data_IF_542751495300
#
_entry.id   IF_542751495300
#
_cell.length_a   1.000
_cell.length_b   1.000
_cell.length_c   1.000
_cell.angle_alpha   90.00
_cell.angle_beta   90.00
_cell.angle_gamma   90.00
#
_symmetry.space_group_name_H-M   'P 1'
#
loop_
_entity.id
_entity.type
_entity.pdbx_description
1 polymer ?
#
# COMPACT_ATOMS: atom_id res chain seq x y z
N UNK A 1 0.86 2.38 9.08
CA UNK A 1 -0.10 2.32 7.71
C UNK A 1 -0.54 3.12 7.83
N UNK A 2 -0.70 4.73 7.07
CA UNK A 2 -0.91 5.44 6.74
C UNK A 2 -2.29 5.66 6.89
N UNK A 3 -2.96 7.24 7.89
CA UNK A 3 -4.57 6.87 7.88
C UNK A 3 -5.57 6.73 6.89
N UNK A 4 -5.46 7.98 5.64
CA UNK A 4 -6.52 7.36 4.85
C UNK A 4 -6.00 6.10 3.88
N UNK A 5 -5.12 5.54 3.73
CA UNK A 5 -5.16 4.19 3.49
C UNK A 5 -5.59 3.16 4.41
N UNK A 6 -5.99 3.31 5.43
CA UNK A 6 -6.34 2.63 6.44
C UNK A 6 -8.08 3.06 5.93
N UNK A 7 -8.38 3.88 6.05
CA UNK A 7 -9.99 4.20 5.82
C UNK A 7 -10.31 3.76 4.47
N UNK A 8 -9.54 3.85 3.36
CA UNK A 8 -9.93 3.57 2.38
C UNK A 8 -10.07 1.43 2.62
N UNK A 9 -9.23 1.19 2.80
CA UNK A 9 -9.26 -0.40 3.36
C UNK A 9 -10.57 -0.80 3.94
N UNK A 10 -10.32 0.03 4.70
CA UNK A 10 -11.60 -0.42 5.78
C UNK A 10 -12.96 -0.08 5.40
N UNK A 11 -13.25 0.59 4.68
CA UNK A 11 -14.42 1.16 3.54
C UNK A 11 -14.72 -0.02 2.32
N UNK A 12 -13.89 -0.82 1.98
CA UNK A 12 -13.68 -1.60 0.71
C UNK A 12 -14.18 -2.73 1.57
N UNK A 13 -13.59 -2.83 2.51
CA UNK A 13 -13.69 -4.15 3.11
C UNK A 13 -14.59 -5.00 4.58
N UNK A 14 -15.18 -3.73 5.02
CA UNK A 14 -16.06 -4.22 6.30
C UNK A 14 -17.53 -3.24 5.65
N UNK A 15 -16.88 -1.93 5.15
CA UNK A 15 -18.54 -1.23 4.70
C UNK A 15 -18.87 -1.44 3.18
N UNK A 16 -18.25 -2.81 2.45
CA UNK A 16 -18.64 -3.58 1.07
C UNK A 16 -18.95 -2.01 0.16
N UNK A 17 -17.72 -1.04 0.50
CA UNK A 17 -17.93 -0.36 -1.08
C UNK A 17 -17.53 -0.29 -2.08
N UNK A 18 -18.06 -0.18 -3.39
CA UNK A 18 -16.88 0.33 -4.61
C UNK A 18 -15.85 0.99 -4.67
N UNK A 19 -14.81 0.47 -5.98
CA UNK A 19 -13.91 1.36 -5.41
C UNK A 19 -14.35 3.04 -5.94
N UNK A 20 -15.35 3.12 -7.29
CA UNK A 20 -16.02 4.14 -7.49
C UNK A 20 -16.97 4.86 -6.21
N UNK A 21 -17.44 4.28 -5.46
CA UNK A 21 -17.98 4.77 -4.42
C UNK A 21 -17.01 5.63 -3.53
N UNK A 22 -15.88 5.06 -3.23
CA UNK A 22 -14.60 5.57 -2.29
C UNK A 22 -13.93 6.34 -3.24
N UNK A 23 -13.95 6.53 -4.37
CA UNK A 23 -13.39 7.58 -5.12
C UNK A 23 -14.31 8.64 -5.19
N UNK A 24 -15.36 8.96 -5.43
CA UNK A 24 -16.31 9.80 -5.12
C UNK A 24 -15.99 10.57 -3.54
N UNK A 25 -16.69 9.18 -2.40
CA UNK A 25 -16.47 10.03 -0.77
C UNK A 25 -15.14 10.95 -0.48
N UNK A 26 -14.06 10.17 -1.20
CA UNK A 26 -12.39 11.15 -1.18
C UNK A 26 -12.12 11.82 -1.91
N UNK A 27 -12.72 11.92 -2.97
CA UNK A 27 -12.21 13.06 -4.14
C UNK A 27 -11.13 12.26 -4.86
N UNK A 28 -10.97 10.89 -5.11
CA UNK A 28 -9.45 10.36 -5.53
C UNK A 28 -10.11 10.09 -6.35
N UNK A 29 -9.24 10.13 -7.45
CA UNK A 29 -9.55 9.01 -8.81
C UNK A 29 -9.32 7.32 -8.51
N UNK A 30 -9.96 6.71 -9.28
CA UNK A 30 -10.49 5.23 -9.03
C UNK A 30 -8.74 4.57 -9.29
N UNK A 31 -7.77 4.80 -9.77
CA UNK A 31 -6.76 4.25 -9.97
C UNK A 31 -5.64 4.58 -8.79
N UNK A 32 -6.20 6.21 -7.97
CA UNK A 32 -5.36 6.24 -6.77
C UNK A 32 -6.41 5.65 -5.52
N UNK A 33 -7.33 4.93 -5.63
CA UNK A 33 -7.88 4.22 -4.93
C UNK A 33 -7.51 2.65 -4.84
N UNK A 34 -7.42 2.07 -5.78
CA UNK A 34 -6.86 0.89 -6.16
C UNK A 34 -5.32 0.60 -5.55
N UNK A 35 -4.79 2.10 -6.15
CA UNK A 35 -3.08 1.99 -5.55
C UNK A 35 -3.26 2.11 -3.75
N UNK A 36 -4.01 2.41 -3.04
CA UNK A 36 -3.70 2.78 -1.68
C UNK A 36 -4.40 1.44 -1.44
N UNK A 37 -5.79 0.34 -1.58
CA UNK A 37 -5.99 -0.64 -1.55
C UNK A 37 -4.64 -1.81 -1.76
N UNK A 38 -3.79 -1.80 -2.62
CA UNK A 38 -2.39 -2.88 -3.48
C UNK A 38 -1.81 -2.40 -2.26
N UNK A 39 -1.36 -1.25 -1.75
CA UNK A 39 -0.57 -0.80 -0.88
C UNK A 39 -0.69 -0.87 0.53
N UNK A 40 -2.23 -0.85 1.15
CA UNK A 40 -2.69 -1.94 2.46
C UNK A 40 -2.35 -3.54 2.63
N UNK A 41 -2.64 -3.97 1.03
CA UNK A 41 -2.70 -5.21 1.13
C UNK A 41 -1.12 -5.90 1.62
N UNK A 42 -0.36 -5.22 0.75
CA UNK A 42 1.05 -5.34 0.73
C UNK A 42 1.62 -5.07 2.25
N UNK A 43 1.03 -4.14 3.07
CA UNK A 43 1.38 -3.32 4.10
C UNK A 43 1.18 -4.84 5.44
N UNK A 44 -0.25 -5.17 4.88
CA UNK A 44 -0.64 -6.24 5.96
C UNK A 44 -0.06 -7.63 5.75
N UNK A 45 0.12 -8.17 4.47
CA UNK A 45 1.16 -9.49 3.69
C UNK A 45 2.02 -9.57 4.93
N UNK A 46 2.87 -7.96 4.52
CA UNK A 46 4.36 -7.81 5.54
C UNK A 46 3.80 -8.33 7.24
N UNK A 47 2.88 -7.49 7.36
CA UNK A 47 2.60 -7.98 9.34
C UNK A 47 2.92 -9.14 9.22
N UNK A 48 1.66 -9.79 8.18
CA UNK A 48 1.25 -11.28 8.47
C UNK A 48 2.84 -12.14 8.55
N UNK A 49 3.41 -12.11 7.86
CA UNK A 49 4.95 -12.82 7.36
C UNK A 49 5.86 -12.79 8.27
N UNK A 50 5.65 -11.77 9.30
CA UNK A 50 6.38 -10.96 10.23
C UNK A 50 7.49 -10.54 9.70
N UNK A 51 7.54 -9.50 8.39
CA UNK A 51 8.06 -8.85 7.87
C UNK A 51 8.53 -7.53 8.34
N UNK A 52 9.74 -7.10 8.88
CA UNK A 52 9.54 -6.21 9.63
C UNK A 52 9.52 -4.61 8.17
N UNK A 53 9.83 -3.71 8.46
CA UNK A 53 9.05 -2.87 7.18
C UNK A 53 10.90 -2.08 7.20
N UNK A 54 11.09 -2.63 5.70
CA UNK A 54 12.43 -2.64 5.48
C UNK A 54 13.14 -0.85 5.57
N UNK A 55 14.38 -0.77 6.30
CA UNK A 55 14.57 0.70 6.21
C UNK A 55 15.20 1.08 4.66
N UNK A 56 14.72 2.48 4.59
CA UNK A 56 15.00 3.18 3.27
C UNK A 56 16.67 3.03 2.72
N UNK A 57 17.38 3.00 3.81
CA UNK A 57 19.14 2.32 2.97
C UNK A 57 19.26 1.57 2.71
N UNK A 58 18.68 0.16 3.17
CA UNK A 58 18.56 -0.96 2.60
C UNK A 58 17.96 -1.31 1.55
N UNK A 59 16.93 -0.52 1.64
CA UNK A 59 16.38 -0.60 -0.09
C UNK A 59 17.28 -0.05 -1.63
N UNK A 60 18.19 1.39 -0.77
CA UNK A 60 19.04 1.99 -1.76
C UNK A 60 20.56 1.08 -1.99
N UNK A 61 20.83 0.60 -0.82
CA UNK A 61 22.04 -0.82 -0.96
C UNK A 61 21.62 -1.77 -2.15
N UNK A 62 20.24 -2.05 -2.15
CA UNK A 62 20.33 -3.51 -2.77
C UNK A 62 19.89 -3.18 -4.20
N UNK A 63 19.84 -1.46 -4.93
CA UNK A 63 19.70 -0.86 -5.84
C UNK A 63 21.10 -0.89 -6.42
N UNK A 64 22.30 -0.60 -5.75
CA UNK A 64 23.78 -0.01 -5.73
C UNK A 64 24.03 -1.28 -6.12
N UNK A 65 24.01 -2.07 -5.00
CA UNK A 65 24.84 -3.67 -4.92
C UNK A 65 24.22 -4.20 -6.43
N UNK A 66 23.16 -4.44 -7.02
CA UNK A 66 22.76 -4.86 -8.20
C UNK A 66 23.44 -4.34 -9.34
N UNK A 67 23.75 -3.35 -9.23
CA UNK A 67 24.52 -2.21 -10.24
C UNK A 67 25.71 -2.72 -10.32
N UNK A 68 26.75 -3.16 -9.38
CA UNK A 68 28.13 -3.40 -9.05
C UNK A 68 28.53 -5.11 -9.56
N UNK A 69 26.97 -5.68 -9.49
CA UNK A 69 27.42 -7.36 -10.29
C UNK A 69 27.01 -7.56 -11.47
N UNK A 70 27.42 -6.57 -12.18
CA UNK A 70 27.59 -6.60 -13.70
C UNK A 70 28.64 -6.30 -14.06
#
# INVERSE_FOLDING_TARGET
MPRLRREIFLALRLDDLSYEEIAERTGLSVKQVERHVARSMLTLLDAVDGRAPQPWWKRLFRRVVARLRR
#
